data_IF_278727356969
#
_entry.id   IF_278727356969
#
_cell.length_a   1.000
_cell.length_b   1.000
_cell.length_c   1.000
_cell.angle_alpha   90.00
_cell.angle_beta   90.00
_cell.angle_gamma   90.00
#
_symmetry.space_group_name_H-M   'P 1'
#
loop_
_entity.id
_entity.type
_entity.pdbx_description
1 polymer ?
#
# COMPACT_ATOMS: atom_id res chain seq x y z
N UNK A 1 -20.10 -19.08 -10.62
CA UNK A 1 -19.56 -19.17 -9.55
C UNK A 1 -18.75 -19.20 -8.51
N UNK A 2 -17.71 -20.52 -9.17
CA UNK A 2 -16.59 -19.97 -8.52
C UNK A 2 -15.33 -18.98 -8.49
N UNK A 3 -15.27 -18.25 -9.60
CA UNK A 3 -14.62 -16.73 -10.02
C UNK A 3 -14.43 -16.15 -9.21
N UNK A 4 -16.21 -15.79 -8.17
CA UNK A 4 -16.33 -14.81 -6.98
C UNK A 4 -15.74 -15.28 -6.23
N UNK A 5 -16.05 -16.55 -5.91
CA UNK A 5 -15.48 -17.29 -4.63
C UNK A 5 -13.80 -17.01 -4.33
N UNK A 6 -13.08 -17.39 -5.61
CA UNK A 6 -11.97 -17.29 -5.67
C UNK A 6 -11.77 -15.50 -5.42
N UNK A 7 -11.81 -14.98 -6.14
CA UNK A 7 -11.49 -13.27 -6.05
C UNK A 7 -12.03 -12.86 -4.78
N UNK A 8 -13.16 -12.92 -4.31
CA UNK A 8 -13.27 -12.59 -2.70
C UNK A 8 -12.10 -13.57 -1.61
N UNK A 9 -11.97 -14.40 -1.91
CA UNK A 9 -10.83 -15.37 -1.16
C UNK A 9 -9.30 -14.63 -0.94
N UNK A 10 -8.92 -14.33 -2.46
CA UNK A 10 -7.79 -13.86 -2.53
C UNK A 10 -7.90 -12.16 -2.07
N UNK A 11 -9.43 -11.36 -2.20
CA UNK A 11 -9.12 -9.83 -1.46
C UNK A 11 -8.93 -10.24 0.28
N UNK A 12 -10.19 -10.74 0.77
CA UNK A 12 -9.70 -11.47 2.13
C UNK A 12 -8.19 -12.10 2.82
N UNK A 13 -7.37 -12.65 1.90
CA UNK A 13 -6.15 -12.88 2.35
C UNK A 13 -5.45 -11.30 2.59
N UNK A 14 -5.73 -10.59 1.29
CA UNK A 14 -4.84 -9.18 1.32
C UNK A 14 -5.55 -8.79 2.94
N UNK A 15 -6.58 -8.29 2.82
CA UNK A 15 -7.14 -7.90 3.83
C UNK A 15 -6.81 -8.72 4.99
N UNK A 16 -6.44 -9.72 5.46
CA UNK A 16 -6.16 -10.29 7.13
C UNK A 16 -4.02 -9.79 6.52
N UNK A 17 -3.59 -9.46 5.63
CA UNK A 17 -2.47 -8.98 5.70
C UNK A 17 -2.44 -6.95 6.43
N UNK A 18 -3.13 -6.78 5.97
CA UNK A 18 -3.30 -5.81 6.49
C UNK A 18 -3.80 -5.65 8.06
N UNK A 19 -5.11 -6.35 8.54
CA UNK A 19 -5.30 -6.20 9.22
C UNK A 19 -4.01 -6.70 10.48
N UNK A 20 -2.98 -7.89 10.31
CA UNK A 20 -1.98 -7.97 11.08
C UNK A 20 -0.71 -7.15 11.17
N UNK A 21 -0.43 -5.93 10.26
CA UNK A 21 0.42 -4.85 10.01
C UNK A 21 -0.76 -3.89 10.91
N UNK A 22 -2.03 -3.66 11.48
CA UNK A 22 -2.57 -2.59 11.59
C UNK A 22 -2.39 -3.20 13.25
N UNK A 23 -2.62 -4.39 13.26
CA UNK A 23 -2.10 -4.69 14.89
C UNK A 23 -0.88 -4.57 15.32
N UNK A 24 -0.12 -4.99 14.69
CA UNK A 24 1.62 -5.01 15.21
C UNK A 24 1.92 -3.14 15.28
N UNK A 25 1.15 -2.35 14.49
CA UNK A 25 1.19 -0.96 14.88
C UNK A 25 0.37 -0.37 16.38
N UNK A 26 -0.61 -1.47 16.55
CA UNK A 26 -1.09 -1.32 17.65
C UNK A 26 -0.50 -1.41 18.40
N UNK A 27 -0.04 -2.76 19.04
CA UNK A 27 0.83 -3.26 19.53
C UNK A 27 2.38 -2.39 19.96
N UNK A 28 2.91 -1.82 18.99
CA UNK A 28 4.00 -1.24 18.80
C UNK A 28 3.53 0.21 19.88
N UNK A 29 2.63 0.61 19.51
CA UNK A 29 2.07 2.53 20.40
C UNK A 29 1.75 2.28 22.00
N UNK A 30 1.66 0.48 22.20
CA UNK A 30 1.10 0.35 23.52
C UNK A 30 2.16 0.25 24.29
N UNK A 31 3.26 -0.31 23.64
CA UNK A 31 4.76 -0.76 24.55
C UNK A 31 5.38 0.65 25.00
N UNK A 32 5.21 1.84 24.23
CA UNK A 32 5.85 2.83 24.23
C UNK A 32 5.81 3.18 25.80
N UNK A 33 6.57 3.80 26.72
CA UNK A 33 6.69 4.52 27.59
C UNK A 33 5.25 5.31 27.98
N UNK A 34 4.48 5.54 29.00
CA UNK A 34 3.20 6.53 29.09
C UNK A 34 3.77 7.52 29.94
N UNK A 35 4.77 7.46 30.76
CA UNK A 35 5.51 9.06 31.37
C UNK A 35 5.40 9.62 30.58
N UNK A 36 6.55 9.80 29.31
CA UNK A 36 6.64 10.74 28.38
C UNK A 36 5.71 11.68 27.79
N UNK A 37 5.71 12.79 27.91
CA UNK A 37 4.87 13.90 27.25
C UNK A 37 4.97 13.79 25.56
N UNK A 38 6.39 13.40 25.43
CA UNK A 38 6.87 13.21 23.95
C UNK A 38 7.09 12.78 23.41
N UNK A 39 7.58 12.24 22.18
CA UNK A 39 8.06 11.10 21.75
C UNK A 39 9.17 11.25 20.58
N UNK A 40 10.53 10.50 20.21
CA UNK A 40 11.59 10.56 19.38
C UNK A 40 10.85 10.79 17.92
N UNK A 41 11.08 11.69 17.30
CA UNK A 41 10.86 12.19 16.10
C UNK A 41 10.95 10.69 15.59
N UNK A 42 12.20 10.17 15.63
CA UNK A 42 12.45 8.85 14.65
C UNK A 42 11.46 7.59 14.55
N UNK A 43 11.02 7.92 16.06
CA UNK A 43 10.16 6.58 16.00
C UNK A 43 8.71 7.11 15.93
N UNK A 44 8.54 8.29 15.94
CA UNK A 44 6.80 8.66 15.53
C UNK A 44 7.10 8.63 13.97
N UNK A 45 8.08 8.60 13.04
CA UNK A 45 8.07 8.86 12.15
C UNK A 45 8.11 7.32 11.33
N UNK A 46 9.12 6.09 12.18
CA UNK A 46 8.63 4.79 11.84
C UNK A 46 7.37 4.18 11.86
N UNK A 47 6.76 4.61 12.89
CA UNK A 47 5.33 4.18 13.05
C UNK A 47 4.24 4.68 11.71
N UNK A 48 4.61 6.26 11.73
CA UNK A 48 3.95 6.75 11.00
C UNK A 48 4.16 6.00 9.32
N UNK A 49 4.99 5.87 9.25
CA UNK A 49 5.82 5.18 7.79
C UNK A 49 4.79 3.88 7.84
N UNK A 50 5.16 3.19 8.57
CA UNK A 50 3.98 1.81 9.01
C UNK A 50 2.68 2.07 8.72
N UNK A 51 2.15 2.87 9.14
CA UNK A 51 0.61 3.14 9.22
C UNK A 51 0.16 4.03 7.46
N UNK A 52 1.15 4.42 7.01
CA UNK A 52 1.15 5.15 5.50
C UNK A 52 1.24 3.34 4.37
N UNK A 53 2.30 2.77 5.18
CA UNK A 53 2.30 1.55 4.30
C UNK A 53 1.33 0.70 4.37
N UNK A 54 0.33 0.46 5.69
CA UNK A 54 -1.08 -0.46 5.43
C UNK A 54 -1.99 0.46 5.05
N UNK A 55 -2.33 1.83 4.91
CA UNK A 55 -3.00 2.69 4.38
C UNK A 55 -2.63 2.60 3.08
N UNK A 56 -1.70 2.54 2.51
CA UNK A 56 -1.46 2.26 0.75
C UNK A 56 -1.45 1.22 0.15
N UNK A 57 -1.98 -0.46 0.96
CA UNK A 57 -1.91 -1.27 0.53
C UNK A 57 -2.45 -1.70 -0.41
N UNK A 58 -2.51 -2.52 -1.46
CA UNK A 58 -2.88 -2.67 -2.78
C UNK A 58 -4.36 -3.29 -2.85
N UNK A 59 -4.84 -3.65 -1.89
CA UNK A 59 -6.06 -4.07 -1.58
C UNK A 59 -7.47 -3.19 -1.84
N UNK A 60 -7.15 -1.96 -0.90
CA UNK A 60 -8.14 -1.00 -1.60
C UNK A 60 -8.16 -0.45 -2.48
N UNK A 61 -7.45 -0.59 -3.43
CA UNK A 61 -7.12 0.01 -4.59
C UNK A 61 -7.74 -0.93 -5.68
N UNK A 62 -7.75 -2.15 -5.08
CA UNK A 62 -8.51 -2.70 -6.47
C UNK A 62 -10.37 -3.00 -6.26
N UNK A 63 -10.20 -3.02 -5.19
CA UNK A 63 -11.57 -2.96 -4.30
C UNK A 63 -12.69 -1.47 -5.12
N UNK A 64 -11.92 -0.14 -4.62
CA UNK A 64 -12.32 1.28 -5.17
C UNK A 64 -12.29 1.34 -7.10
N UNK A 65 -11.18 0.16 -7.38
CA UNK A 65 -10.67 0.45 -9.44
C UNK A 65 -12.17 -0.66 -9.89
N UNK A 66 -12.25 -1.71 -9.20
CA UNK A 66 -12.97 -2.98 -9.74
C UNK A 66 -14.43 -3.39 -9.42
N UNK A 67 -14.36 -3.66 -8.05
CA UNK A 67 -15.43 -3.83 -7.23
C UNK A 67 -16.91 -2.92 -7.51
N UNK A 68 -16.37 -1.69 -6.86
CA UNK A 68 -17.45 -0.84 -6.53
C UNK A 68 -18.07 -0.47 -7.87
N UNK A 69 -17.17 0.26 -9.44
CA UNK A 69 -18.22 0.22 -9.97
C UNK A 69 -18.89 -0.77 -10.51
N UNK A 70 -17.99 -2.17 -10.22
CA UNK A 70 -19.30 -3.17 -10.65
C UNK A 70 -20.59 -2.84 -9.97
N UNK A 71 -20.58 -2.84 -8.85
CA UNK A 71 -21.26 -2.95 -7.94
C UNK A 71 -22.43 -1.68 -7.95
N UNK A 72 -22.36 -0.77 -8.34
CA UNK A 72 -22.66 0.35 -8.92
C UNK A 72 -23.14 0.69 -9.74
N UNK A 73 -23.02 -0.35 -11.18
CA UNK A 73 -23.54 -0.44 -12.84
C UNK A 73 -24.69 -1.73 -12.19
N UNK A 74 -24.70 -2.38 -11.06
CA UNK A 74 -25.84 -3.75 -10.71
C UNK A 74 -26.71 -3.18 -9.60
N UNK A 75 -26.27 -2.53 -9.11
CA UNK A 75 -27.43 -2.61 -7.74
C UNK A 75 -27.28 -1.26 -6.77
N UNK A 76 -28.27 -0.25 -7.02
CA UNK A 76 -28.12 0.81 -6.32
C UNK A 76 -28.28 0.60 -4.46
N UNK A 77 -28.40 -0.85 -3.82
CA UNK A 77 -28.58 -0.98 -2.90
C UNK A 77 -27.09 -0.58 -2.03
N UNK A 78 -26.21 -0.99 -2.66
CA UNK A 78 -25.01 -0.55 -2.62
C UNK A 78 -24.39 0.81 -1.80
N UNK A 79 -25.67 1.75 -2.77
CA UNK A 79 -24.80 2.96 -2.16
C UNK A 79 -24.61 3.21 -1.21
N UNK A 80 -26.01 3.30 0.11
CA UNK A 80 -25.11 3.49 1.55
C UNK A 80 -23.77 3.30 1.70
N UNK A 81 -23.75 2.06 1.27
CA UNK A 81 -22.59 1.24 2.12
C UNK A 81 -21.62 1.75 1.35
N UNK A 82 -21.83 2.17 0.02
CA UNK A 82 -20.36 2.39 -0.63
C UNK A 82 -19.95 4.21 -0.19
N UNK A 83 -20.85 4.77 0.24
CA UNK A 83 -20.86 5.90 1.15
C UNK A 83 -19.96 5.73 2.57
N UNK A 84 -20.52 5.02 3.25
CA UNK A 84 -20.01 4.62 4.41
C UNK A 84 -18.47 4.17 4.36
N UNK A 85 -18.35 3.49 3.54
CA UNK A 85 -16.84 3.35 3.38
C UNK A 85 -15.98 4.07 2.72
N UNK A 86 -16.43 4.94 2.00
CA UNK A 86 -15.53 5.95 1.77
C UNK A 86 -15.70 7.41 2.24
N UNK A 87 -16.58 7.03 4.00
CA UNK A 87 -16.24 8.15 4.97
C UNK A 87 -15.59 7.39 6.10
N UNK A 88 -15.10 6.25 6.13
CA UNK A 88 -14.10 5.89 7.03
C UNK A 88 -13.01 5.84 6.27
N UNK A 89 -12.92 5.86 5.19
CA UNK A 89 -11.36 6.20 4.56
C UNK A 89 -10.95 7.81 4.68
N UNK A 90 -12.40 8.47 4.04
CA UNK A 90 -11.91 9.67 4.25
C UNK A 90 -11.24 10.48 5.93
N UNK A 91 -11.65 9.54 6.84
CA UNK A 91 -11.59 9.39 8.09
C UNK A 91 -10.06 8.94 8.52
N UNK A 92 -9.79 7.64 8.11
CA UNK A 92 -8.62 7.48 8.13
C UNK A 92 -7.76 8.52 7.39
N UNK A 93 -7.64 9.28 6.51
CA UNK A 93 -6.86 9.40 5.91
C UNK A 93 -6.75 11.28 6.62
N UNK A 94 -7.88 11.84 6.87
CA UNK A 94 -7.76 12.53 8.01
C UNK A 94 -6.60 12.30 9.40
N UNK A 95 -6.99 11.22 10.10
CA UNK A 95 -6.39 10.89 11.06
C UNK A 95 -4.69 10.73 10.97
N UNK A 96 -4.17 9.80 9.61
CA UNK A 96 -3.13 9.63 9.44
C UNK A 96 -2.41 11.30 8.47
N UNK A 97 -2.80 11.88 8.04
CA UNK A 97 -2.50 12.94 7.88
C UNK A 97 -2.38 14.37 9.25
N UNK A 98 -3.34 13.89 10.29
CA UNK A 98 -2.85 14.70 11.50
C UNK A 98 -1.59 14.49 12.11
N UNK A 99 -1.03 12.81 12.16
CA UNK A 99 -0.05 11.85 12.84
C UNK A 99 0.72 12.12 11.67
N UNK A 100 1.06 12.60 10.89
CA UNK A 100 2.13 13.46 9.65
C UNK A 100 2.68 14.48 10.43
N UNK A 101 1.33 15.32 10.45
CA UNK A 101 1.36 17.06 10.85
C UNK A 101 2.28 16.91 12.53
N UNK A 102 2.26 15.78 13.24
CA UNK A 102 3.15 15.92 14.33
C UNK A 102 4.14 15.71 14.24
N UNK A 103 4.85 15.53 13.18
CA UNK A 103 5.96 15.23 12.88
C UNK A 103 6.72 16.32 12.42
N UNK A 104 6.18 17.01 11.78
CA UNK A 104 6.55 17.99 10.42
C UNK A 104 7.23 18.84 10.86
N UNK A 105 7.26 19.32 12.48
CA UNK A 105 8.26 19.93 13.11
C UNK A 105 9.43 19.66 13.11
N UNK A 106 10.60 19.87 12.43
CA UNK A 106 12.13 19.26 12.73
C UNK A 106 12.21 19.79 13.63
N UNK A 107 12.41 20.33 14.28
CA UNK A 107 13.14 20.65 15.68
C UNK A 107 12.21 20.08 17.55
N UNK A 108 11.02 19.69 17.26
CA UNK A 108 10.16 20.03 18.33
C UNK A 108 10.31 18.17 18.35
N UNK A 109 9.94 18.06 19.73
CA UNK A 109 9.46 16.52 20.12
C UNK A 109 8.03 16.37 19.78
N UNK A 110 7.69 15.28 19.33
CA UNK A 110 6.32 15.08 19.09
C UNK A 110 5.14 15.11 19.83
N UNK A 111 4.24 15.54 19.75
CA UNK A 111 3.32 15.88 21.58
C UNK A 111 2.84 13.84 20.91
N UNK A 112 2.90 13.30 22.33
CA UNK A 112 2.79 11.33 22.18
C UNK A 112 1.17 12.26 22.23
N UNK A 113 0.62 12.70 23.03
CA UNK A 113 -1.03 11.92 23.05
C UNK A 113 -1.64 12.50 21.90
N UNK A 114 -1.46 13.42 21.29
CA UNK A 114 -2.15 13.65 19.78
C UNK A 114 -1.60 12.89 18.77
N UNK A 115 -0.16 12.06 18.37
CA UNK A 115 -0.18 11.68 17.51
C UNK A 115 -0.37 9.95 17.81
N UNK A 116 -0.28 9.34 19.37
CA UNK A 116 -0.53 8.28 19.55
C UNK A 116 -2.20 8.36 19.49
N UNK A 117 -3.33 9.27 19.25
CA UNK A 117 -4.49 9.20 19.25
C UNK A 117 -4.83 9.66 17.88
N UNK A 118 -3.99 10.30 16.88
CA UNK A 118 -3.91 10.45 15.61
C UNK A 118 -3.95 8.83 15.17
N UNK A 119 -3.18 8.28 14.94
CA UNK A 119 -2.52 6.81 14.84
C UNK A 119 -3.63 5.57 15.42
N UNK A 120 -4.30 6.13 16.41
CA UNK A 120 -5.49 4.74 17.42
C UNK A 120 -6.40 5.36 16.06
N UNK A 121 -6.78 6.30 15.74
CA UNK A 121 -8.15 7.05 14.90
C UNK A 121 -7.94 6.26 13.98
N UNK A 122 -6.90 6.33 13.34
CA UNK A 122 -6.59 6.27 11.54
C UNK A 122 -6.99 4.64 11.60
N UNK A 123 -5.92 3.73 12.54
CA UNK A 123 -6.53 2.52 12.81
C UNK A 123 -7.60 1.84 12.42
N UNK A 124 -8.50 2.83 13.73
CA UNK A 124 -9.84 2.19 14.15
C UNK A 124 -10.64 2.44 13.03
N UNK A 125 -10.77 3.58 12.21
CA UNK A 125 -11.52 3.69 11.07
C UNK A 125 -11.19 2.15 9.85
N UNK A 126 -9.84 2.33 9.41
CA UNK A 126 -8.93 1.51 8.79
C UNK A 126 -9.89 0.03 8.64
N UNK A 127 -9.73 -0.14 10.44
CA UNK A 127 -10.37 -1.76 10.82
C UNK A 127 -11.67 -1.79 10.52
N UNK A 128 -12.41 -0.94 11.33
CA UNK A 128 -14.07 -0.70 10.85
C UNK A 128 -14.43 -0.86 9.19
N UNK A 129 -13.44 0.06 8.45
CA UNK A 129 -13.94 -0.55 6.72
C UNK A 129 -13.58 -1.98 6.39
N UNK A 130 -12.19 -2.65 6.86
CA UNK A 130 -12.34 -3.88 6.80
C UNK A 130 -13.34 -4.73 7.04
N UNK A 131 -13.88 -4.73 8.53
CA UNK A 131 -14.90 -5.53 8.83
C UNK A 131 -15.99 -5.37 8.12
N UNK A 132 -16.78 -4.09 7.32
CA UNK A 132 -17.54 -3.74 6.74
C UNK A 132 -17.64 -4.39 5.31
N UNK A 133 -16.46 -4.22 5.11
CA UNK A 133 -16.01 -5.34 3.23
C UNK A 133 -16.58 -6.62 3.40
N UNK A 134 -15.74 -7.09 4.76
CA UNK A 134 -16.33 -8.61 4.54
C UNK A 134 -17.54 -8.99 4.99
N UNK A 135 -17.90 -8.26 6.03
CA UNK A 135 -19.47 -8.89 6.29
C UNK A 135 -20.25 -8.42 5.48
N UNK A 136 -20.23 -7.47 4.54
CA UNK A 136 -21.62 -6.40 4.10
C UNK A 136 -21.51 -6.22 2.44
N UNK A 137 -19.79 -5.86 1.89
CA UNK A 137 -19.39 -5.56 0.68
C UNK A 137 -19.81 -6.85 -0.13
N UNK A 138 -18.78 -7.97 0.73
CA UNK A 138 -18.48 -9.02 -0.25
C UNK A 138 -19.53 -10.28 -0.31
N UNK A 139 -20.72 -10.26 0.89
CA UNK A 139 -21.90 -10.95 0.38
C UNK A 139 -22.56 -10.44 -0.36
N UNK A 140 -23.06 -9.08 -0.46
CA UNK A 140 -23.73 -8.27 -1.09
C UNK A 140 -23.38 -7.96 -2.83
N UNK A 141 -22.07 -8.01 -2.93
CA UNK A 141 -21.41 -7.98 -3.95
C UNK A 141 -21.08 -9.63 -5.40
N UNK A 142 -21.40 -10.58 -4.05
CA UNK A 142 -21.66 -12.25 -4.47
C UNK A 142 -23.19 -12.43 -4.69
N UNK A 143 -23.96 -11.33 -4.32
CA UNK A 143 -24.99 -11.91 -4.78
C UNK A 143 -25.52 -10.60 -6.11
N UNK A 144 -24.86 -9.54 -5.87
CA UNK A 144 -25.54 -8.56 -7.27
C UNK A 144 -24.88 -8.55 -8.32
N UNK A 145 -23.51 -9.16 -8.93
CA UNK A 145 -22.43 -8.85 -9.62
C UNK A 145 -23.25 -10.27 -10.11
N UNK A 146 -23.39 -10.45 -11.30
CA UNK A 146 -23.20 -11.68 -12.88
C UNK A 146 -21.69 -12.01 -12.52
N UNK A 147 -21.91 -13.43 -13.35
CA UNK A 147 -20.95 -14.26 -13.71
C UNK A 147 -19.52 -13.46 -14.12
N UNK A 148 -20.22 -13.21 -15.25
CA UNK A 148 -18.90 -12.78 -16.68
C UNK A 148 -18.44 -11.64 -15.92
N UNK A 149 -19.43 -10.36 -15.03
CA UNK A 149 -18.57 -9.02 -14.42
C UNK A 149 -17.97 -9.37 -13.28
N UNK A 150 -17.80 -10.91 -12.94
CA UNK A 150 -17.22 -11.52 -11.77
C UNK A 150 -15.77 -12.31 -12.75
N UNK A 151 -15.75 -12.51 -13.64
CA UNK A 151 -14.40 -12.75 -14.02
C UNK A 151 -13.68 -11.74 -15.06
N UNK A 152 -14.73 -10.69 -15.61
CA UNK A 152 -13.50 -9.41 -15.86
C UNK A 152 -12.69 -8.95 -14.57
N UNK A 153 -13.58 -8.43 -13.77
CA UNK A 153 -13.09 -8.03 -12.24
C UNK A 153 -11.66 -8.80 -12.09
N UNK A 154 -12.36 -10.52 -11.93
CA UNK A 154 -10.85 -10.85 -11.67
C UNK A 154 -10.08 -10.68 -12.33
N UNK A 155 -10.22 -10.99 -13.83
CA UNK A 155 -8.78 -10.87 -14.72
C UNK A 155 -8.12 -9.34 -14.35
N UNK A 156 -8.68 -8.37 -14.24
CA UNK A 156 -8.54 -6.78 -14.08
C UNK A 156 -7.56 -6.75 -13.08
N UNK A 157 -7.96 -7.65 -11.81
CA UNK A 157 -7.23 -7.37 -10.90
C UNK A 157 -6.18 -8.41 -10.51
N UNK A 158 -5.80 -9.43 -11.46
CA UNK A 158 -4.78 -10.03 -11.80
C UNK A 158 -3.90 -9.27 -12.89
N UNK A 159 -4.45 -8.70 -13.62
CA UNK A 159 -2.99 -8.06 -14.63
C UNK A 159 -2.73 -6.82 -13.53
N UNK A 160 -3.87 -5.60 -12.84
CA UNK A 160 -3.18 -5.14 -11.73
C UNK A 160 -1.47 -5.74 -10.84
N UNK A 161 -2.02 -6.59 -10.16
CA UNK A 161 -1.37 -7.16 -9.83
C UNK A 161 -0.04 -7.72 -10.20
N UNK A 162 0.34 -8.14 -11.63
CA UNK A 162 1.42 -8.15 -12.45
C UNK A 162 1.63 -7.17 -12.68
N UNK A 163 1.37 -6.28 -13.11
CA UNK A 163 1.91 -4.49 -13.10
C UNK A 163 2.25 -3.80 -11.95
N UNK A 164 1.69 -4.36 -11.09
CA UNK A 164 2.57 -4.01 -9.48
C UNK A 164 3.81 -4.62 -9.18
N UNK A 165 3.70 -5.84 -9.70
CA UNK A 165 4.99 -6.52 -9.37
C UNK A 165 6.05 -6.18 -10.34
N UNK A 166 5.70 -6.23 -11.66
CA UNK A 166 6.99 -5.66 -12.86
C UNK A 166 7.78 -4.11 -11.96
N UNK A 167 6.61 -3.36 -11.36
CA UNK A 167 7.20 -1.68 -11.10
C UNK A 167 8.14 -2.12 -9.94
N UNK A 168 7.58 -3.54 -9.31
CA UNK A 168 8.60 -3.49 -7.46
C UNK A 168 9.98 -4.30 -8.09
N UNK A 169 9.60 -5.06 -9.29
CA UNK A 169 10.60 -6.26 -9.46
C UNK A 169 12.12 -5.69 -10.47
N UNK A 170 11.73 -4.28 -10.58
CA UNK A 170 12.56 -3.50 -11.45
C UNK A 170 13.51 -2.88 -10.14
N UNK A 171 14.62 -3.74 -9.77
CA UNK A 171 15.90 -2.94 -9.78
C UNK A 171 16.07 -1.31 -10.17
N UNK A 172 16.56 -0.29 -9.54
CA UNK A 172 17.53 0.40 -10.63
C UNK A 172 18.56 -0.55 -10.50
N UNK A 173 18.78 -1.69 -11.56
CA UNK A 173 19.59 -1.92 -11.82
C UNK A 173 21.46 -0.90 -12.02
N UNK A 174 21.86 -1.55 -11.44
CA UNK A 174 23.17 -0.54 -11.59
C UNK A 174 23.84 -0.05 -13.13
N UNK A 175 24.05 1.25 -13.56
CA UNK A 175 24.83 1.64 -14.38
C UNK A 175 26.02 0.54 -14.39
N UNK A 176 26.28 -0.56 -14.75
CA UNK A 176 27.39 -1.51 -14.65
C UNK A 176 28.59 -0.69 -14.88
N UNK A 177 29.49 -1.03 -14.40
CA UNK A 177 30.87 -0.81 -14.07
C UNK A 177 31.30 -0.95 -15.85
N UNK A 178 32.01 -0.05 -16.96
CA UNK A 178 32.68 -0.95 -18.10
C UNK A 178 33.74 -1.31 -17.91
N UNK A 179 33.52 -2.72 -17.71
CA UNK A 179 35.16 -3.17 -17.75
C UNK A 179 35.54 -3.02 -19.31
N UNK A 180 36.88 -2.67 -19.20
CA UNK A 180 37.41 -2.52 -20.55
C UNK A 180 37.54 -3.68 -21.33
N UNK A 181 36.96 -3.75 -22.55
CA UNK A 181 37.87 -5.40 -23.19
C UNK A 181 39.08 -4.94 -23.93
N UNK A 182 40.25 -6.24 -22.81
CA UNK A 182 41.39 -6.03 -23.78
C UNK A 182 41.11 -6.91 -25.17
N UNK A 183 41.85 -6.14 -26.06
CA UNK A 183 42.47 -7.11 -27.27
C UNK A 183 42.40 -6.42 -28.79
N UNK A 184 43.18 -6.29 -29.10
CA UNK A 184 43.51 -6.66 -30.83
C UNK A 184 44.98 -5.52 -31.05
N UNK A 185 46.32 -5.27 -31.56
CA UNK A 185 47.01 -6.58 -31.58
C UNK A 185 47.07 -6.48 -33.50
N UNK A 186 48.51 -5.47 -33.39
CA UNK A 186 48.59 -5.51 -35.11
C UNK A 186 49.33 -4.32 -35.49
N UNK A 187 50.64 -4.62 -35.51
CA UNK A 187 52.34 -4.27 -36.20
C UNK A 187 51.48 -3.52 -37.82
N UNK A 188 52.09 -2.42 -37.61
CA UNK A 188 52.97 -1.79 -38.49
C UNK A 188 54.48 -1.14 -38.34
N UNK A 189 55.28 -1.70 -39.16
CA UNK A 189 56.47 -0.73 -39.70
C UNK A 189 56.52 0.12 -40.28
N UNK A 190 57.19 1.39 -39.68
CA UNK A 190 58.63 1.84 -40.22
C UNK A 190 59.26 2.99 -39.83
N UNK A 191 60.40 2.81 -39.22
CA UNK A 191 61.75 3.01 -40.37
C UNK A 191 61.99 4.60 -40.28
N UNK A 192 62.67 5.27 -39.69
CA UNK A 192 63.26 6.44 -40.23
C UNK A 192 64.43 6.75 -39.36
N UNK A 193 65.74 6.86 -40.06
CA UNK A 193 66.76 6.67 -39.55
C UNK A 193 67.31 8.19 -38.58
N UNK A 194 68.60 7.94 -38.42
CA UNK A 194 69.68 8.76 -38.47
C UNK A 194 70.46 8.91 -36.81
N UNK A 195 71.36 8.69 -36.35
CA UNK A 195 72.67 9.24 -36.74
C UNK A 195 72.73 10.34 -36.15
N UNK A 196 73.61 11.03 -35.34
CA UNK A 196 74.90 11.48 -34.96
C UNK A 196 74.96 11.50 -33.30
#
# INVERSE_FOLDING_TARGET
>A
MLTSTYTLVALSVEQNKVRAALHSLLQELHVLPGDLHTLATGRAAQLCAGLRQAYDSCHWRKLDKFLVPALRRHTAVADGLLQDLEELSRAAWQALDAAEACIGAAERAVPRVQFCGAVERCVAALRRRLEREEHELFPLARSAVGGDAWFAIANQMLAHDAHARERRGTPRGGRLARDPVAAEGGRRHAALSALH
#
